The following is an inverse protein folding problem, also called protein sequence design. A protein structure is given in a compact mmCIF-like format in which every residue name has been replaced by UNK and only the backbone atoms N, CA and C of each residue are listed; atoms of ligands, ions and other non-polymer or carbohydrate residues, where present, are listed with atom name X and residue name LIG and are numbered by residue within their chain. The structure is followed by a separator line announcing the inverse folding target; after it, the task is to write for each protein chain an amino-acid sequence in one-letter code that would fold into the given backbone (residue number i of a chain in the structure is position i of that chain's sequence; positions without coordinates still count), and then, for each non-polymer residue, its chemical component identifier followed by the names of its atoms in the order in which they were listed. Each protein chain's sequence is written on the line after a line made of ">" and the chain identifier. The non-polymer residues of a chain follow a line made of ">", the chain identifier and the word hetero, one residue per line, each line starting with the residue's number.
data_IF_099284688665
#
_entry.id   IF_099284688665
#
_cell.length_a   1.000
_cell.length_b   1.000
_cell.length_c   1.000
_cell.angle_alpha   90.00
_cell.angle_beta   90.00
_cell.angle_gamma   90.00
#
_symmetry.space_group_name_H-M   'P 1'
#
loop_
_entity.id
_entity.type
_entity.pdbx_description
1 polymer ?
#
# COMPACT_ATOMS: atom_id res chain seq x y z
N UNK A 1 29.03 10.22 -25.00
CA UNK A 1 28.51 10.04 -26.57
C UNK A 1 29.40 11.21 -27.23
N UNK A 2 30.02 10.27 -28.98
CA UNK A 2 31.27 10.88 -29.56
C UNK A 2 30.53 11.04 -31.02
N UNK A 3 31.07 11.84 -31.75
CA UNK A 3 30.47 12.89 -32.47
C UNK A 3 32.05 12.85 -33.55
N UNK A 4 31.79 12.54 -34.90
CA UNK A 4 32.99 13.05 -35.65
C UNK A 4 32.84 12.85 -36.61
N UNK A 5 33.39 13.61 -37.73
CA UNK A 5 32.88 13.91 -39.17
C UNK A 5 32.37 15.12 -39.41
N UNK A 6 32.81 15.28 -40.94
CA UNK A 6 31.97 16.89 -40.98
C UNK A 6 30.84 16.73 -41.49
N UNK A 7 29.94 17.07 -40.88
CA UNK A 7 28.50 17.38 -41.44
C UNK A 7 27.73 16.53 -40.19
N UNK A 8 28.00 15.90 -39.22
CA UNK A 8 27.19 14.92 -38.68
C UNK A 8 26.88 15.76 -37.62
N UNK A 9 25.33 15.42 -37.75
CA UNK A 9 24.11 16.19 -36.70
C UNK A 9 23.58 15.07 -35.43
N UNK A 10 24.67 15.08 -34.19
CA UNK A 10 23.74 14.23 -33.19
C UNK A 10 22.70 15.48 -32.38
N UNK A 11 21.71 14.56 -31.99
CA UNK A 11 20.98 15.02 -31.29
C UNK A 11 20.74 14.01 -30.00
N UNK A 12 20.44 14.36 -29.02
CA UNK A 12 19.61 13.51 -27.70
C UNK A 12 18.62 14.36 -27.13
N UNK A 13 18.03 13.59 -26.52
CA UNK A 13 16.44 13.66 -26.33
C UNK A 13 16.40 12.90 -25.05
N UNK A 14 15.64 13.16 -23.85
CA UNK A 14 14.96 12.35 -22.82
C UNK A 14 16.31 11.41 -22.38
N UNK A 15 17.65 11.71 -21.99
CA UNK A 15 18.68 10.92 -22.04
C UNK A 15 19.42 11.32 -21.07
N UNK A 16 20.30 10.14 -19.97
CA UNK A 16 20.94 10.58 -19.07
C UNK A 16 22.41 10.29 -19.38
N UNK A 17 23.40 10.83 -18.94
CA UNK A 17 25.09 11.43 -19.54
C UNK A 17 25.72 11.23 -18.48
N UNK A 18 25.80 10.35 -17.68
CA UNK A 18 25.94 10.74 -15.93
C UNK A 18 27.13 9.90 -15.76
N UNK A 19 28.26 9.92 -15.39
CA UNK A 19 29.43 9.25 -15.08
C UNK A 19 30.13 8.42 -15.82
N UNK A 20 30.06 8.49 -16.93
CA UNK A 20 30.41 8.21 -18.36
C UNK A 20 32.55 8.23 -18.17
N UNK A 21 33.12 7.14 -18.87
CA UNK A 21 34.24 7.15 -19.09
C UNK A 21 34.51 7.07 -20.45
N UNK A 22 35.32 8.07 -21.33
CA UNK A 22 35.82 8.14 -22.59
C UNK A 22 37.16 7.06 -22.62
N UNK A 23 37.28 6.26 -23.78
CA UNK A 23 38.11 5.26 -23.68
C UNK A 23 39.81 5.56 -23.34
N UNK A 24 40.17 7.04 -23.86
CA UNK A 24 41.16 7.59 -23.95
C UNK A 24 40.46 9.25 -23.95
N UNK A 25 41.81 10.11 -22.60
CA UNK A 25 41.54 11.23 -22.67
C UNK A 25 40.36 12.10 -21.93
N UNK A 26 39.89 13.33 -22.40
CA UNK A 26 38.49 14.15 -22.02
C UNK A 26 37.53 13.65 -23.21
N UNK A 27 36.41 14.34 -22.64
CA UNK A 27 34.72 13.97 -23.26
C UNK A 27 34.27 13.17 -22.68
N UNK A 28 34.37 12.52 -21.56
CA UNK A 28 34.20 11.24 -20.98
C UNK A 28 32.28 11.21 -20.91
N UNK A 29 31.33 12.83 -21.12
CA UNK A 29 30.27 12.29 -21.19
C UNK A 29 29.77 13.00 -22.87
N UNK A 30 30.22 14.27 -23.23
CA UNK A 30 29.99 14.26 -24.70
C UNK A 30 31.68 14.68 -25.16
N UNK A 31 31.86 14.30 -26.87
CA UNK A 31 33.38 14.19 -27.43
C UNK A 31 33.17 14.61 -28.87
N UNK A 32 33.13 16.21 -29.04
CA UNK A 32 32.91 16.29 -30.70
C UNK A 32 34.20 17.39 -31.07
N UNK A 33 34.46 16.12 -31.77
CA UNK A 33 35.24 16.81 -33.12
C UNK A 33 34.94 16.99 -34.49
N UNK A 34 33.53 17.18 -34.57
CA UNK A 34 32.51 17.09 -35.83
C UNK A 34 32.55 19.10 -36.16
N UNK A 35 32.39 19.50 -37.26
CA UNK A 35 32.08 20.78 -37.44
C UNK A 35 30.32 21.32 -36.64
N UNK A 36 29.54 20.11 -36.43
CA UNK A 36 28.02 20.66 -35.71
C UNK A 36 27.99 20.04 -34.54
N UNK A 37 27.38 21.35 -33.86
CA UNK A 37 27.27 20.85 -32.60
C UNK A 37 26.10 19.72 -31.94
N UNK A 38 26.73 19.09 -30.51
CA UNK A 38 25.85 18.20 -30.39
C UNK A 38 24.43 18.80 -29.94
N UNK A 39 23.24 18.38 -30.12
CA UNK A 39 22.04 18.85 -29.69
C UNK A 39 21.84 18.34 -28.55
N UNK A 40 21.34 18.70 -27.27
CA UNK A 40 20.34 18.35 -26.26
C UNK A 40 19.35 18.64 -25.59
N UNK A 41 17.97 18.23 -25.47
CA UNK A 41 17.04 18.84 -24.84
C UNK A 41 16.56 18.05 -23.91
N UNK A 42 16.43 18.00 -22.86
CA UNK A 42 15.73 17.01 -21.98
C UNK A 42 16.16 16.21 -21.43
N UNK A 43 17.86 16.35 -21.02
CA UNK A 43 19.01 15.58 -20.80
C UNK A 43 19.24 15.79 -19.34
N UNK A 44 19.55 15.31 -18.79
CA UNK A 44 20.80 14.93 -17.18
C UNK A 44 22.10 14.82 -17.51
N UNK A 45 22.78 15.95 -17.09
CA UNK A 45 24.40 15.33 -17.76
C UNK A 45 25.55 16.19 -16.64
N UNK A 46 27.01 15.60 -16.79
CA UNK A 46 27.94 16.12 -16.13
C UNK A 46 28.58 16.98 -16.84
N UNK A 47 28.86 18.29 -16.23
CA UNK A 47 29.69 19.14 -16.97
C UNK A 47 31.25 19.51 -16.13
N UNK A 48 31.79 18.77 -15.67
CA UNK A 48 33.30 18.70 -15.23
C UNK A 48 34.07 18.82 -16.23
N UNK A 49 35.26 19.75 -15.74
CA UNK A 49 36.46 19.55 -17.02
C UNK A 49 37.11 18.99 -17.76
N UNK A 50 36.28 17.82 -17.47
CA UNK A 50 37.16 16.45 -18.08
C UNK A 50 35.48 15.71 -19.13
N UNK A 51 34.24 16.15 -19.00
CA UNK A 51 33.43 15.91 -19.24
C UNK A 51 32.76 16.52 -20.86
N UNK A 52 33.13 17.39 -21.31
CA UNK A 52 32.59 17.58 -22.35
C UNK A 52 33.68 18.53 -23.07
N UNK A 53 33.73 17.97 -24.44
CA UNK A 53 34.95 18.32 -25.40
C UNK A 53 33.96 18.57 -26.72
N UNK A 54 34.35 19.54 -27.22
CA UNK A 54 33.55 20.33 -28.61
C UNK A 54 32.19 20.94 -28.39
N UNK A 55 31.53 21.61 -29.19
CA UNK A 55 30.18 22.73 -29.20
C UNK A 55 29.31 21.77 -28.80
N UNK A 56 28.64 22.10 -27.72
CA UNK A 56 27.15 21.64 -27.44
C UNK A 56 26.14 22.91 -28.05
N UNK A 57 24.66 22.47 -28.15
CA UNK A 57 23.83 23.07 -28.54
C UNK A 57 22.62 22.75 -27.50
N UNK A 58 22.25 23.29 -26.28
CA UNK A 58 21.27 23.41 -25.53
C UNK A 58 20.16 24.08 -25.36
N UNK A 59 19.25 23.02 -25.52
CA UNK A 59 17.32 23.44 -25.87
C UNK A 59 16.94 23.23 -24.35
N UNK A 60 15.90 23.53 -24.27
CA UNK A 60 15.25 23.15 -23.00
C UNK A 60 15.35 21.98 -22.11
N UNK A 61 14.68 22.25 -20.71
CA UNK A 61 14.59 20.81 -20.08
C UNK A 61 16.27 20.22 -19.64
N UNK A 62 17.11 20.67 -19.86
CA UNK A 62 18.57 20.09 -19.95
C UNK A 62 18.70 20.56 -18.52
N UNK A 63 19.06 19.31 -17.64
CA UNK A 63 19.73 19.45 -16.17
C UNK A 63 21.32 18.96 -16.18
N UNK A 64 21.99 19.72 -14.73
CA UNK A 64 22.87 19.01 -14.47
C UNK A 64 22.81 18.74 -13.06
N UNK A 65 22.11 18.30 -12.67
CA UNK A 65 21.83 17.25 -11.40
C UNK A 65 22.59 15.42 -11.39
N UNK A 66 23.28 15.05 -10.46
CA UNK A 66 23.10 13.76 -10.63
C UNK A 66 21.41 12.82 -10.86
N UNK A 67 21.60 12.37 -11.30
CA UNK A 67 20.07 11.49 -11.66
C UNK A 67 19.57 10.58 -10.09
N UNK A 68 20.41 10.83 -9.25
CA UNK A 68 20.31 9.34 -7.92
C UNK A 68 19.69 7.74 -8.54
N UNK A 69 20.44 7.15 -9.20
CA UNK A 69 19.90 5.63 -9.84
C UNK A 69 20.19 5.32 -8.37
N UNK A 70 19.65 3.95 -8.12
CA UNK A 70 19.15 3.03 -7.46
C UNK A 70 20.87 2.33 -6.96
N UNK A 71 20.96 1.93 -7.84
CA UNK A 71 22.62 1.19 -7.42
C UNK A 71 23.18 1.12 -8.89
N UNK A 72 23.93 2.21 -9.07
CA UNK A 72 24.62 2.09 -10.64
C UNK A 72 26.10 1.58 -10.40
N UNK A 73 26.47 0.96 -9.47
CA UNK A 73 28.16 0.29 -9.43
C UNK A 73 27.39 -1.44 -9.42
N UNK A 74 26.11 -1.74 -9.11
CA UNK A 74 26.08 -3.11 -9.24
C UNK A 74 25.13 -3.16 -11.03
N UNK A 75 25.15 -1.74 -11.66
CA UNK A 75 24.58 -2.03 -12.99
C UNK A 75 23.28 -1.94 -12.92
N UNK A 76 22.97 -1.13 -12.12
CA UNK A 76 21.37 -1.20 -11.69
C UNK A 76 20.42 0.60 -11.49
N UNK A 77 20.50 0.89 -12.62
CA UNK A 77 20.04 2.22 -12.86
C UNK A 77 18.78 2.68 -13.08
N UNK A 78 18.19 2.15 -12.59
CA UNK A 78 16.43 2.20 -12.40
C UNK A 78 16.73 3.93 -11.70
N UNK A 79 15.56 4.48 -11.76
CA UNK A 79 15.44 5.93 -10.84
C UNK A 79 15.14 5.80 -9.29
N UNK A 80 16.08 6.41 -8.78
CA UNK A 80 15.34 6.23 -7.23
C UNK A 80 14.61 7.32 -6.94
N UNK A 81 13.73 7.33 -5.48
CA UNK A 81 12.75 8.24 -5.06
C UNK A 81 13.24 9.75 -5.03
N UNK A 82 12.61 10.89 -6.01
CA UNK A 82 13.29 11.97 -5.50
C UNK A 82 14.31 12.44 -6.77
N UNK A 83 14.68 11.33 -7.33
CA UNK A 83 15.51 11.67 -8.85
C UNK A 83 14.81 13.09 -9.54
N UNK A 84 15.61 13.78 -10.17
CA UNK A 84 15.75 14.54 -11.03
C UNK A 84 15.19 14.39 -12.48
N UNK A 85 15.41 13.09 -12.57
CA UNK A 85 14.86 12.39 -13.95
C UNK A 85 13.21 12.53 -14.02
N UNK A 86 12.75 12.38 -12.80
CA UNK A 86 11.39 12.07 -12.53
C UNK A 86 10.03 12.72 -13.17
N UNK A 87 9.41 12.70 -14.10
CA UNK A 87 8.37 13.51 -14.95
C UNK A 87 9.12 14.98 -15.69
N UNK A 88 10.48 14.81 -16.20
CA UNK A 88 11.11 15.45 -16.44
C UNK A 88 11.42 15.80 -17.54
N UNK A 89 11.22 14.43 -18.47
CA UNK A 89 11.44 14.28 -19.93
C UNK A 89 10.16 15.18 -20.77
N UNK A 90 10.42 15.19 -22.22
CA UNK A 90 9.46 15.30 -22.90
C UNK A 90 8.74 14.56 -24.03
N UNK A 91 7.04 14.09 -23.98
CA UNK A 91 6.53 13.23 -24.36
C UNK A 91 6.53 13.54 -25.82
N UNK A 92 7.26 14.56 -26.49
CA UNK A 92 7.28 14.58 -28.05
C UNK A 92 8.24 14.51 -28.41
N UNK A 93 9.38 13.66 -27.81
CA UNK A 93 10.66 13.19 -28.21
C UNK A 93 10.49 11.59 -27.77
N UNK A 94 9.33 11.06 -27.62
CA UNK A 94 9.21 9.54 -27.37
C UNK A 94 9.33 8.88 -28.86
N UNK A 95 10.06 8.16 -29.14
CA UNK A 95 10.42 7.35 -30.70
C UNK A 95 9.20 6.58 -30.30
N UNK A 96 7.69 6.48 -31.63
CA UNK A 96 6.86 5.75 -31.84
C UNK A 96 7.88 4.59 -32.51
N UNK A 97 7.03 2.91 -32.14
CA UNK A 97 5.95 1.87 -30.94
C UNK A 97 6.29 2.25 -29.41
N UNK A 98 7.80 3.02 -29.02
CA UNK A 98 7.79 3.23 -27.59
C UNK A 98 6.94 2.88 -26.80
N UNK A 99 6.54 1.45 -26.03
CA UNK A 99 5.25 1.87 -24.92
C UNK A 99 5.76 1.09 -23.63
N UNK A 100 7.20 0.57 -23.62
CA UNK A 100 7.27 0.22 -22.07
C UNK A 100 8.84 0.73 -22.42
N UNK A 101 9.73 0.86 -21.21
CA UNK A 101 10.62 1.38 -20.82
C UNK A 101 11.81 -0.01 -20.36
N UNK A 102 12.89 0.10 -20.33
CA UNK A 102 13.53 -0.95 -20.18
C UNK A 102 13.44 -2.24 -18.84
N UNK A 103 12.35 -2.05 -18.20
CA UNK A 103 12.38 -2.91 -17.28
C UNK A 103 10.92 -3.55 -17.83
N UNK A 104 10.37 -3.28 -18.39
CA UNK A 104 9.14 -3.75 -18.97
C UNK A 104 8.16 -2.96 -17.98
N UNK A 105 8.39 -2.01 -17.74
CA UNK A 105 7.08 -1.20 -17.34
C UNK A 105 6.13 -0.05 -18.16
N UNK A 106 5.40 1.00 -18.10
CA UNK A 106 4.86 1.45 -19.16
C UNK A 106 5.52 2.74 -19.54
N UNK A 107 5.98 2.85 -20.51
CA UNK A 107 6.87 4.27 -21.08
C UNK A 107 6.73 5.59 -20.51
N UNK A 108 5.12 5.83 -20.14
CA UNK A 108 4.97 6.87 -19.51
C UNK A 108 4.00 6.58 -18.57
N UNK A 109 4.31 6.56 -17.54
CA UNK A 109 3.47 6.19 -16.57
C UNK A 109 2.84 7.27 -15.64
N UNK A 110 3.40 8.50 -15.17
CA UNK A 110 2.78 9.79 -14.83
C UNK A 110 2.06 10.42 -15.65
N UNK A 111 1.84 10.76 -16.90
CA UNK A 111 1.70 11.50 -17.74
C UNK A 111 2.64 12.60 -17.92
N UNK A 112 3.80 12.43 -18.08
CA UNK A 112 5.01 13.27 -18.17
C UNK A 112 6.47 11.88 -18.22
N UNK A 113 6.95 11.87 -19.30
CA UNK A 113 8.34 10.88 -19.71
C UNK A 113 8.66 11.29 -18.58
N UNK A 114 9.97 10.22 -18.12
CA UNK A 114 11.50 10.67 -17.34
C UNK A 114 12.68 10.24 -18.32
N UNK A 115 13.42 11.38 -17.72
CA UNK A 115 14.49 11.00 -18.77
C UNK A 115 15.18 9.98 -18.42
N UNK A 116 15.82 9.08 -19.05
CA UNK A 116 16.69 8.02 -18.80
C UNK A 116 16.11 6.97 -20.07
N UNK A 117 16.69 5.34 -19.47
CA UNK A 117 15.65 4.16 -20.26
C UNK A 117 14.95 3.31 -19.58
N UNK A 118 14.82 3.98 -18.41
CA UNK A 118 13.65 3.67 -16.97
C UNK A 118 12.43 4.69 -16.89
N UNK A 119 11.54 3.90 -16.65
CA UNK A 119 10.43 5.19 -15.96
C UNK A 119 10.71 4.99 -14.06
N UNK A 120 10.53 5.60 -13.34
CA UNK A 120 10.54 5.74 -12.30
C UNK A 120 9.19 4.81 -12.31
N UNK A 121 8.90 3.86 -11.90
CA UNK A 121 7.97 3.19 -11.34
C UNK A 121 8.08 3.38 -10.22
N UNK A 122 6.85 4.61 -9.35
CA UNK A 122 6.58 4.40 -7.92
C UNK A 122 6.84 3.33 -7.12
N UNK A 123 8.14 2.60 -6.85
CA UNK A 123 7.75 1.00 -6.37
C UNK A 123 7.14 1.51 -5.27
N UNK A 124 5.90 1.79 -4.87
CA UNK A 124 5.52 1.14 -3.39
C UNK A 124 6.75 0.55 -2.45
N UNK A 125 7.65 0.78 -2.17
CA UNK A 125 9.20 0.76 -1.88
C UNK A 125 7.92 0.36 -1.11
N UNK A 126 8.78 -1.57 -0.85
CA UNK A 126 7.83 -2.09 -0.27
C UNK A 126 7.83 -2.32 1.24
N UNK A 127 7.19 -1.78 2.07
CA UNK A 127 6.95 -1.57 3.88
C UNK A 127 6.99 -2.62 4.07
N UNK A 128 8.38 -3.21 4.25
CA UNK A 128 9.03 -4.25 4.61
C UNK A 128 8.55 -4.46 6.63
N UNK A 129 7.78 -5.00 6.63
CA UNK A 129 7.62 -5.84 7.44
C UNK A 129 8.09 -6.34 8.33
N UNK A 130 9.82 -6.25 9.66
CA UNK A 130 10.43 -6.59 9.75
C UNK A 130 9.39 -7.83 11.00
N UNK A 131 8.59 -8.03 11.56
CA UNK A 131 7.75 -8.95 11.68
C UNK A 131 6.52 -8.59 11.83
N UNK A 132 5.86 -9.57 11.57
CA UNK A 132 4.23 -9.61 12.29
C UNK A 132 3.40 -11.26 12.83
N UNK A 133 3.24 -11.05 13.77
CA UNK A 133 2.98 -11.93 14.78
C UNK A 133 1.38 -11.65 15.47
N UNK A 134 0.65 -12.58 16.01
CA UNK A 134 -0.05 -12.62 16.14
C UNK A 134 -0.94 -14.09 17.94
N UNK A 135 -1.33 -13.29 18.85
CA UNK A 135 -1.07 -14.52 19.53
C UNK A 135 -2.53 -14.05 20.34
N UNK A 136 -2.90 -15.02 20.78
CA UNK A 136 -4.57 -14.84 21.54
C UNK A 136 -4.10 -15.78 23.46
N UNK A 137 -4.55 -14.68 24.13
CA UNK A 137 -4.70 -15.05 25.76
C UNK A 137 -5.89 -14.39 26.36
N UNK A 138 -6.82 -15.02 27.14
CA UNK A 138 -8.37 -14.61 27.47
C UNK A 138 -8.93 -14.44 26.47
N UNK A 139 -9.15 -15.00 25.34
CA UNK A 139 -10.11 -14.19 24.03
C UNK A 139 -9.58 -12.60 23.86
N UNK A 140 -8.21 -12.32 24.16
CA UNK A 140 -7.98 -11.26 23.25
C UNK A 140 -6.61 -11.60 22.76
N UNK A 141 -7.01 -11.44 21.16
CA UNK A 141 -5.97 -11.40 20.25
C UNK A 141 -5.56 -10.38 20.76
N UNK A 142 -3.99 -10.74 20.43
CA UNK A 142 -2.99 -9.44 20.40
C UNK A 142 -2.10 -9.50 19.25
N UNK A 143 -2.08 -8.41 18.38
CA UNK A 143 -1.50 -8.51 16.90
C UNK A 143 -0.38 -7.69 16.90
N UNK A 144 1.13 -8.04 16.70
CA UNK A 144 1.90 -7.26 16.88
C UNK A 144 2.83 -6.78 15.50
N UNK A 145 3.62 -5.64 15.27
CA UNK A 145 4.12 -6.00 14.46
C UNK A 145 5.26 -4.75 14.28
N UNK A 146 6.62 -4.56 13.39
CA UNK A 146 7.55 -3.79 13.36
C UNK A 146 7.90 -3.30 11.99
N UNK A 147 7.20 -1.87 12.13
CA UNK A 147 7.46 -1.36 10.68
C UNK A 147 9.61 -1.36 10.59
N UNK A 148 9.71 -1.80 8.79
CA UNK A 148 10.66 -1.31 8.22
C UNK A 148 11.01 -0.05 7.77
N UNK A 149 11.33 -0.07 6.71
CA UNK A 149 11.58 1.81 6.39
C UNK A 149 9.86 2.04 5.88
N UNK A 150 9.79 3.03 6.45
CA UNK A 150 8.20 4.15 5.98
C UNK A 150 8.34 5.45 5.42
N UNK A 151 9.68 5.37 4.42
CA UNK A 151 9.51 6.47 3.62
C UNK A 151 8.04 7.10 2.69
N UNK A 152 7.62 6.64 2.59
CA UNK A 152 6.15 7.30 1.63
C UNK A 152 4.52 6.25 2.13
N UNK A 153 5.05 5.80 3.49
CA UNK A 153 3.67 4.98 4.41
C UNK A 153 2.58 6.22 4.56
N UNK A 154 1.45 6.48 4.64
CA UNK A 154 0.49 7.30 5.35
C UNK A 154 0.09 6.29 6.67
N UNK A 155 -0.35 5.05 6.47
CA UNK A 155 -1.08 4.28 7.13
C UNK A 155 -1.12 3.00 7.50
N UNK A 156 -0.91 2.15 8.22
CA UNK A 156 -1.41 1.02 8.77
C UNK A 156 -2.56 0.17 8.77
N UNK A 157 -3.34 -0.84 7.60
CA UNK A 157 -5.33 -0.86 7.74
C UNK A 157 -4.90 -2.03 8.24
N UNK A 158 -4.75 -2.56 9.74
CA UNK A 158 -5.21 -4.31 10.08
C UNK A 158 -6.61 -4.76 9.30
N UNK A 159 -6.83 -5.65 9.11
CA UNK A 159 -7.74 -5.96 8.39
C UNK A 159 -7.89 -7.79 8.97
N UNK A 160 -8.76 -8.46 9.56
CA UNK A 160 -9.35 -9.47 9.82
C UNK A 160 -10.41 -10.50 8.73
N UNK A 161 -9.88 -11.58 9.10
CA UNK A 161 -10.94 -12.71 8.04
C UNK A 161 -11.17 -14.05 8.52
N UNK A 162 -12.34 -14.24 8.73
CA UNK A 162 -12.53 -15.71 9.57
C UNK A 162 -12.37 -17.24 8.46
N UNK A 163 -12.32 -16.46 6.59
CA UNK A 163 -11.76 -17.90 6.31
C UNK A 163 -10.52 -17.62 5.36
N UNK A 164 -10.04 -16.68 5.64
CA UNK A 164 -8.45 -16.14 5.43
C UNK A 164 -8.55 -15.85 3.80
N UNK A 165 -9.68 -15.37 3.14
CA UNK A 165 -10.07 -15.21 1.99
C UNK A 165 -11.07 -13.57 1.65
N UNK A 166 -11.61 -13.71 2.58
CA UNK A 166 -12.57 -12.24 2.92
C UNK A 166 -12.03 -11.56 3.72
N UNK A 167 -11.21 -10.34 3.85
CA UNK A 167 -10.57 -9.61 4.75
C UNK A 167 -11.62 -8.20 4.94
N UNK A 168 -11.94 -7.93 6.17
CA UNK A 168 -12.56 -6.70 6.68
C UNK A 168 -11.64 -5.91 7.20
N UNK A 169 -11.71 -4.40 7.41
CA UNK A 169 -10.81 -3.48 8.00
C UNK A 169 -11.16 -3.69 9.49
N UNK A 170 -10.28 -3.60 10.82
CA UNK A 170 -10.67 -3.53 11.55
C UNK A 170 -9.95 -2.64 12.80
N UNK A 171 -8.81 -1.98 12.00
CA UNK A 171 -7.80 -1.10 12.57
C UNK A 171 -7.42 -0.13 11.53
N UNK A 172 -7.14 1.60 11.99
CA UNK A 172 -6.20 2.50 11.24
C UNK A 172 -5.37 2.57 11.85
N UNK A 173 -4.22 2.64 11.61
CA UNK A 173 -3.21 3.13 12.64
C UNK A 173 -1.99 3.72 12.01
N UNK A 174 -1.56 5.29 12.16
CA UNK A 174 -0.96 6.54 11.02
C UNK A 174 0.37 5.68 11.51
N UNK A 175 1.34 6.19 10.92
CA UNK A 175 2.96 5.88 11.13
C UNK A 175 3.49 6.41 12.07
N UNK A 176 4.16 5.68 13.05
CA UNK A 176 5.17 6.33 13.65
C UNK A 176 6.80 6.78 13.69
N UNK A 177 6.95 6.04 12.21
CA UNK A 177 8.31 6.11 11.98
C UNK A 177 8.54 4.68 11.55
N UNK A 178 10.04 4.79 10.69
CA UNK A 178 10.69 3.62 10.08
C UNK A 178 10.96 2.93 11.83
N UNK A 179 11.23 1.46 11.52
CA UNK A 179 11.42 0.59 12.60
C UNK A 179 10.29 0.79 13.98
N UNK A 180 9.75 1.17 14.15
CA UNK A 180 8.26 1.29 15.07
C UNK A 180 7.56 0.03 15.27
N UNK A 181 7.37 0.04 16.93
CA UNK A 181 6.47 -1.42 17.53
C UNK A 181 5.13 -0.75 17.19
N UNK A 182 4.14 -1.44 16.95
CA UNK A 182 2.55 -1.58 16.66
C UNK A 182 2.08 -2.49 17.68
N UNK A 183 0.66 -2.29 18.38
CA UNK A 183 0.41 -3.38 19.05
C UNK A 183 -1.13 -3.25 18.78
N UNK A 184 -2.07 -4.10 18.43
CA UNK A 184 -3.26 -4.45 18.94
C UNK A 184 -4.04 -5.16 19.43
N UNK A 185 -4.90 -5.14 20.25
CA UNK A 185 -5.73 -5.67 21.05
C UNK A 185 -7.12 -5.89 20.76
N UNK A 186 -7.57 -6.96 20.59
CA UNK A 186 -9.13 -7.07 20.59
C UNK A 186 -9.66 -8.41 20.89
N UNK A 187 -11.06 -8.40 21.01
CA UNK A 187 -11.42 -10.11 21.77
C UNK A 187 -11.78 -9.97 20.78
N UNK A 188 -10.87 -11.53 20.50
CA UNK A 188 -11.29 -13.03 19.57
C UNK A 188 -12.28 -14.06 20.00
N UNK A 189 -13.47 -13.79 19.60
CA UNK A 189 -14.12 -14.95 19.81
C UNK A 189 -14.57 -16.35 18.55
N UNK A 190 -13.58 -16.04 17.74
CA UNK A 190 -14.02 -17.07 16.77
C UNK A 190 -12.55 -18.10 17.61
N UNK A 191 -12.61 -19.28 17.26
CA UNK A 191 -11.37 -20.79 17.41
C UNK A 191 -10.86 -20.35 16.14
N UNK A 192 -10.73 -19.83 14.91
CA UNK A 192 -9.69 -18.97 14.33
C UNK A 192 -10.12 -18.02 13.89
N UNK A 193 -8.87 -16.75 13.55
CA UNK A 193 -9.34 -15.45 12.93
C UNK A 193 -7.96 -15.69 12.37
N UNK A 194 -7.76 -15.28 11.12
CA UNK A 194 -6.77 -14.19 9.78
C UNK A 194 -6.38 -12.89 9.88
N UNK A 195 -5.43 -12.63 10.06
CA UNK A 195 -4.60 -11.38 10.37
C UNK A 195 -4.11 -10.73 9.09
N UNK A 196 -4.06 -9.77 8.45
CA UNK A 196 -2.60 -9.16 7.50
C UNK A 196 -3.05 -7.48 7.55
N UNK A 197 -2.03 -7.36 6.99
CA UNK A 197 -1.85 -5.51 7.39
C UNK A 197 -1.99 -5.14 5.97
N UNK A 198 -2.90 -3.97 5.70
CA UNK A 198 -2.53 -3.47 4.01
C UNK A 198 -2.20 -1.70 4.48
N UNK A 199 -0.54 -1.79 3.90
CA UNK A 199 -0.15 -0.61 3.61
C UNK A 199 -0.20 0.24 3.13
N UNK A 200 -0.79 1.49 3.35
CA UNK A 200 -1.49 2.24 2.33
C UNK A 200 -0.22 3.66 2.38
N UNK A 201 -0.07 3.36 0.52
CA UNK A 201 1.08 5.00 0.78
C UNK A 201 0.39 6.14 0.75
N UNK A 202 1.31 7.21 0.71
CA UNK A 202 0.65 8.70 1.00
C UNK A 202 -0.21 8.76 -0.44
N UNK A 203 -0.13 8.39 -1.68
CA UNK A 203 -0.19 8.31 -2.69
C UNK A 203 -1.94 7.54 -3.16
N UNK A 204 -2.07 6.70 -1.93
CA UNK A 204 -3.16 5.90 -1.75
C UNK A 204 -3.17 4.81 -3.03
N UNK A 205 -1.63 4.12 -2.98
CA UNK A 205 -1.57 2.89 -3.25
C UNK A 205 -1.48 1.80 -2.33
N UNK A 206 -1.68 0.90 -2.45
CA UNK A 206 -1.47 0.22 -1.53
C UNK A 206 -0.49 -1.36 -1.56
N UNK A 207 0.23 -2.20 -0.56
CA UNK A 207 -0.25 -3.73 -0.27
C UNK A 207 -0.21 -4.47 0.75
N UNK A 208 -0.08 -5.10 0.55
CA UNK A 208 -1.16 -6.22 1.98
C UNK A 208 0.34 -6.93 2.38
N UNK A 209 0.29 -7.41 3.48
CA UNK A 209 1.62 -8.43 4.17
C UNK A 209 1.04 -9.81 4.10
N UNK A 210 2.27 -10.61 4.67
CA UNK A 210 2.02 -12.29 5.03
C UNK A 210 -0.06 -11.86 5.82
N UNK A 211 -0.39 -13.17 5.36
CA UNK A 211 -1.31 -13.41 6.56
C UNK A 211 -0.92 -14.45 7.17
N UNK A 212 -1.23 -14.00 8.63
CA UNK A 212 -0.81 -14.58 10.22
C UNK A 212 -2.08 -15.35 10.51
N UNK A 213 -2.47 -16.41 10.89
CA UNK A 213 -3.43 -17.29 11.54
C UNK A 213 -3.27 -17.67 12.92
N UNK A 214 -4.61 -16.93 13.83
CA UNK A 214 -3.99 -16.94 14.94
C UNK A 214 -5.50 -17.79 15.87
N UNK A 215 -4.96 -18.94 16.39
CA UNK A 215 -5.93 -20.22 17.31
C UNK A 215 -6.49 -19.53 18.36
N UNK A 216 -7.39 -19.66 18.95
CA UNK A 216 -7.78 -19.96 20.21
C UNK A 216 -8.07 -21.39 20.50
N UNK A 217 -6.49 -21.53 21.41
CA UNK A 217 -6.58 -22.82 22.04
C UNK A 217 -7.84 -23.53 22.91
N UNK A 218 -8.15 -22.13 23.39
CA UNK A 218 -9.40 -22.53 24.53
C UNK A 218 -10.76 -22.75 23.87
N UNK A 219 -10.74 -23.23 22.18
CA UNK A 219 -11.60 -23.86 21.92
C UNK A 219 -11.01 -25.40 21.77
N UNK A 220 -11.25 -26.20 22.51
CA UNK A 220 -11.10 -27.76 22.98
C UNK A 220 -11.74 -28.40 21.68
N UNK A 221 -11.19 -28.93 20.96
CA UNK A 221 -11.96 -29.85 20.07
C UNK A 221 -13.08 -31.09 20.20
N UNK A 222 -13.63 -31.01 21.24
CA UNK A 222 -14.75 -31.91 21.64
C UNK A 222 -15.70 -31.10 21.33
N UNK A 223 -16.43 -32.18 19.94
CA UNK A 223 -17.61 -31.64 19.42
C UNK A 223 -18.97 -32.04 20.08
N UNK A 224 -19.16 -32.18 21.54
CA UNK A 224 -19.57 -32.40 23.04
C UNK A 224 -20.59 -31.28 24.06
N UNK A 225 -19.86 -30.50 23.44
CA UNK A 225 -20.16 -29.27 25.07
C UNK A 225 -21.13 -28.20 23.87
N UNK A 226 -22.49 -28.47 24.24
CA UNK A 226 -23.15 -27.27 23.73
C UNK A 226 -23.67 -26.39 24.65
N UNK A 227 -22.05 -25.44 24.09
CA UNK A 227 -22.09 -24.04 24.81
C UNK A 227 -22.31 -23.25 23.84
N UNK A 228 -23.77 -22.60 24.26
CA UNK A 228 -24.60 -21.75 23.43
C UNK A 228 -23.46 -20.62 22.45
N UNK A 229 -23.38 -20.61 21.51
CA UNK A 229 -22.66 -19.66 20.29
C UNK A 229 -23.74 -18.46 20.74
N UNK A 230 -22.66 -17.65 21.51
CA UNK A 230 -23.21 -16.08 21.68
C UNK A 230 -23.26 -15.36 20.97
N UNK A 231 -24.44 -14.84 20.68
CA UNK A 231 -24.65 -13.78 19.70
C UNK A 231 -23.83 -12.64 19.83
N UNK A 232 -23.22 -11.84 19.22
CA UNK A 232 -22.58 -11.07 18.82
C UNK A 232 -23.63 -9.83 18.41
N UNK A 233 -23.51 -8.99 19.23
CA UNK A 233 -24.04 -7.57 18.90
C UNK A 233 -23.53 -6.07 19.30
N UNK A 234 -23.26 -5.07 18.05
CA UNK A 234 -22.83 -4.18 17.85
C UNK A 234 -23.33 -2.80 17.39
N UNK A 235 -22.81 -1.62 17.56
CA UNK A 235 -22.63 -1.41 18.87
C UNK A 235 -22.82 -1.84 20.70
N UNK A 236 -22.53 -1.87 21.13
CA UNK A 236 -22.68 -2.16 22.76
C UNK A 236 -22.08 -1.74 23.74
N UNK A 237 -22.09 -0.81 24.53
CA UNK A 237 -23.80 0.37 24.24
C UNK A 237 -23.94 1.17 22.70
N UNK A 238 -25.27 1.27 23.23
CA UNK A 238 -25.86 2.04 21.85
C UNK A 238 -26.72 2.83 21.66
N UNK A 239 -27.07 3.47 21.14
CA UNK A 239 -28.19 4.63 21.33
C UNK A 239 -29.23 4.35 20.28
N UNK A 240 -28.86 3.98 19.32
CA UNK A 240 -29.66 4.16 17.60
C UNK A 240 -29.94 2.32 17.27
N UNK A 241 -28.50 1.88 17.13
CA UNK A 241 -28.68 0.97 16.41
C UNK A 241 -27.45 -1.00 16.59
N UNK A 242 -28.23 -1.96 16.91
CA UNK A 242 -27.31 -3.05 16.96
C UNK A 242 -27.46 -3.68 15.30
N UNK A 243 -26.12 -4.02 15.39
CA UNK A 243 -25.92 -5.09 14.62
C UNK A 243 -25.12 -6.06 14.64
N UNK A 244 -25.78 -7.22 14.06
CA UNK A 244 -25.26 -9.03 14.03
C UNK A 244 -25.33 -9.44 12.68
N UNK A 245 -24.82 -10.75 12.91
CA UNK A 245 -24.49 -11.45 11.56
C UNK A 245 -25.77 -12.92 12.03
N UNK A 246 -26.52 -12.96 11.24
CA UNK A 246 -27.50 -14.18 11.29
C UNK A 246 -27.09 -15.15 10.51
N UNK A 247 -26.44 -16.41 10.81
CA UNK A 247 -25.85 -17.47 10.05
C UNK A 247 -27.02 -18.28 8.95
N UNK A 248 -28.16 -17.99 9.35
CA UNK A 248 -29.19 -18.45 8.29
C UNK A 248 -30.80 -17.28 8.79
N UNK A 249 -31.46 -17.02 7.86
CA UNK A 249 -32.63 -16.51 7.90
C UNK A 249 -33.59 -16.85 9.11
N UNK A 250 -34.28 -15.76 9.97
CA UNK A 250 -34.59 -16.07 11.26
C UNK A 250 -35.01 -14.66 11.88
N UNK A 251 -36.01 -15.05 12.65
CA UNK A 251 -36.97 -14.21 13.40
C UNK A 251 -36.50 -13.54 15.01
N UNK A 252 -35.73 -12.29 14.66
CA UNK A 252 -34.81 -12.14 15.88
C UNK A 252 -35.86 -11.35 17.07
N UNK A 253 -36.06 -11.84 18.29
CA UNK A 253 -37.41 -11.27 19.55
C UNK A 253 -35.86 -10.57 20.26
N UNK A 254 -35.93 -8.68 20.72
CA UNK A 254 -35.63 -8.20 21.74
C UNK A 254 -36.78 -8.56 22.95
N UNK A 255 -35.89 -8.25 24.01
CA UNK A 255 -37.05 -8.78 25.64
C UNK A 255 -36.15 -8.00 26.21
N UNK A 256 -36.75 -6.76 27.51
CA UNK A 256 -36.59 -5.91 28.09
C UNK A 256 -36.49 -7.39 30.08
N UNK A 257 -35.60 -6.63 30.68
CA UNK A 257 -35.59 -7.32 31.39
C UNK A 257 -36.61 -8.04 32.79
N UNK A 258 -37.50 -7.66 32.18
CA UNK A 258 -38.98 -8.24 33.08
C UNK A 258 -39.75 -9.40 31.57
N UNK A 259 -38.91 -10.20 30.69
CA UNK A 259 -38.69 -10.77 29.69
C UNK A 259 -39.85 -10.55 28.86
N UNK A 260 -40.91 -9.52 28.53
CA UNK A 260 -41.03 -8.55 27.97
C UNK A 260 -40.58 -8.69 26.31
N UNK A 261 -41.24 -8.92 25.02
CA UNK A 261 -40.71 -9.03 24.05
C UNK A 261 -40.89 -7.83 23.84
N UNK A 262 -40.20 -6.76 23.06
CA UNK A 262 -40.13 -5.30 22.94
C UNK A 262 -39.93 -5.05 21.47
N UNK A 263 -39.37 -5.75 20.73
CA UNK A 263 -39.46 -5.92 19.33
C UNK A 263 -39.31 -7.16 19.03
N UNK A 264 -39.32 -7.56 17.46
CA UNK A 264 -39.24 -8.08 17.08
C UNK A 264 -39.27 -8.52 15.33
N UNK A 265 -38.27 -8.76 14.30
CA UNK A 265 -38.27 -8.70 13.09
C UNK A 265 -37.71 -9.74 12.35
N UNK A 266 -38.38 -10.31 11.20
CA UNK A 266 -37.57 -11.43 10.20
C UNK A 266 -36.27 -10.97 9.46
N UNK A 267 -35.45 -11.62 9.64
CA UNK A 267 -33.67 -11.04 8.91
C UNK A 267 -33.69 -12.08 7.75
N UNK A 268 -33.15 -11.73 6.87
CA UNK A 268 -31.97 -12.55 5.89
C UNK A 268 -31.02 -13.24 6.47
N UNK A 269 -30.35 -14.07 6.22
CA UNK A 269 -28.43 -14.70 6.69
C UNK A 269 -28.05 -13.45 6.05
N UNK A 270 -26.76 -13.06 6.85
CA UNK A 270 -25.87 -11.87 6.42
C UNK A 270 -26.07 -11.24 7.59
N UNK A 271 -25.39 -10.47 7.56
CA UNK A 271 -25.16 -8.66 8.16
C UNK A 271 -26.31 -8.46 7.98
N UNK A 272 -27.17 -7.88 9.19
CA UNK A 272 -28.20 -7.25 9.82
C UNK A 272 -27.43 -6.04 10.70
N UNK A 273 -28.15 -4.77 10.36
CA UNK A 273 -28.72 -3.67 11.28
C UNK A 273 -30.04 -3.10 11.46
N UNK A 274 -30.37 -3.28 13.00
CA UNK A 274 -31.83 -3.44 14.06
C UNK A 274 -31.43 -1.70 14.41
N UNK A 275 -32.86 -0.98 14.49
CA UNK A 275 -32.71 0.59 14.86
C UNK A 275 -33.24 -0.02 16.43
N UNK A 276 -33.12 0.38 17.36
CA UNK A 276 -33.27 0.27 18.67
C UNK A 276 -33.61 1.59 19.09
N UNK A 277 -33.68 2.48 18.19
CA UNK A 277 -33.82 4.11 19.28
C UNK A 277 -34.79 3.98 19.90
N UNK A 278 -36.46 3.51 19.14
CA UNK A 278 -37.16 3.74 20.10
C UNK A 278 -37.24 2.91 21.61
N UNK A 279 -36.58 2.24 21.84
CA UNK A 279 -36.71 1.37 23.00
C UNK A 279 -35.86 2.40 24.50
N UNK A 280 -36.59 2.78 25.45
CA UNK A 280 -35.76 3.07 26.76
C UNK A 280 -34.98 2.27 27.12
N UNK A 281 -33.92 3.72 27.66
CA UNK A 281 -32.62 3.40 28.12
C UNK A 281 -32.45 1.96 29.02
N UNK A 282 -31.30 0.86 29.17
CA UNK A 282 -32.01 -0.20 29.64
C UNK A 282 -31.35 -1.38 29.29
N UNK A 283 -31.35 -2.54 29.77
CA UNK A 283 -30.45 -3.71 29.22
C UNK A 283 -31.85 -4.57 28.88
N UNK A 284 -30.98 -5.31 27.91
CA UNK A 284 -32.08 -5.83 26.88
C UNK A 284 -31.28 -7.52 26.47
N UNK A 285 -31.99 -8.17 25.85
CA UNK A 285 -31.71 -10.00 25.67
C UNK A 285 -31.97 -9.71 24.63
N UNK A 286 -31.11 -10.27 23.52
CA UNK A 286 -31.57 -11.04 22.07
C UNK A 286 -31.47 -12.50 21.46
N UNK A 287 -32.97 -12.78 20.88
CA UNK A 287 -32.59 -14.27 20.41
C UNK A 287 -32.99 -14.07 19.01
N UNK A 288 -32.29 -14.96 18.30
CA UNK A 288 -32.50 -15.83 16.56
C UNK A 288 -31.74 -16.71 16.87
N UNK A 289 -33.01 -17.89 15.96
CA UNK A 289 -32.03 -19.15 15.63
C UNK A 289 -31.65 -19.96 17.05
N UNK A 290 -32.28 -19.44 18.07
CA UNK A 290 -31.26 -20.18 19.44
C UNK A 290 -30.31 -19.92 20.54
N UNK A 291 -29.36 -18.60 18.96
CA UNK A 291 -28.30 -17.98 20.06
C UNK A 291 -28.99 -16.57 20.79
N UNK A 292 -28.72 -16.49 21.60
CA UNK A 292 -28.83 -15.68 22.68
C UNK A 292 -27.74 -14.31 22.70
N UNK A 293 -28.11 -13.01 22.99
CA UNK A 293 -27.05 -12.16 22.97
C UNK A 293 -27.42 -11.10 24.02
N UNK A 294 -27.05 -10.26 24.73
CA UNK A 294 -27.49 -8.89 25.06
C UNK A 294 -26.79 -7.77 25.13
N UNK A 295 -27.78 -6.62 24.98
CA UNK A 295 -27.08 -5.13 24.60
C UNK A 295 -27.19 -4.29 25.60
N UNK A 296 -26.70 -3.04 25.53
CA UNK A 296 -27.40 -2.30 26.70
C UNK A 296 -27.40 -0.98 26.00
N UNK A 297 -29.07 -0.48 25.86
CA UNK A 297 -29.25 0.85 25.53
C UNK A 297 -28.93 1.95 26.44
N UNK A 298 -28.81 3.11 25.74
CA UNK A 298 -28.44 4.33 26.94
C UNK A 298 -29.07 5.31 26.18
#
# INVERSE_FOLDING_TARGET
>A
MYSTGNGAQVEAYNSIFWNNQAASGTGNEFGNSGSLAITLSHCIYRSGSSDIIGALSMLTGNQQQAPDFIDPEAGNYQLSAGSPAINAGSNEFVPQPLTMDLAGGNRIESGVIDMGAYEYQASTLPVDILGFKGSISNQTATIRWQSGVENNLSRYELQQSENGVDFNKVASMATKGSGSHYVYMAPQYAKKAYYRLKLVDLDGSFKNSQVIRVVNNNFTDNLEDTKAVKLLLYPNPTNVYIQLQANQPGKIQIFNLHGLEVFSQQLPAGWNQINVSRLSSGLYFVKINGQKGQFVKQ
#
